data_IF_653518486415
#
_entry.id   IF_653518486415
#
_cell.length_a   1.000
_cell.length_b   1.000
_cell.length_c   1.000
_cell.angle_alpha   90.00
_cell.angle_beta   90.00
_cell.angle_gamma   90.00
#
_symmetry.space_group_name_H-M   'P 1'
#
loop_
_entity.id
_entity.type
_entity.pdbx_description
1 polymer ?
#
# COMPACT_ATOMS: atom_id res chain seq x y z
N UNK A 1 -44.92 -17.34 -30.74
CA UNK A 1 -44.63 -16.48 -29.22
C UNK A 1 -44.45 -17.26 -28.51
N UNK A 2 -42.97 -17.97 -27.68
CA UNK A 2 -42.74 -18.71 -26.34
C UNK A 2 -42.92 -18.28 -25.37
N UNK A 3 -43.17 -18.73 -24.06
CA UNK A 3 -43.79 -18.45 -22.53
C UNK A 3 -42.48 -17.41 -22.40
N UNK A 4 -41.41 -17.70 -23.19
CA UNK A 4 -40.41 -16.96 -22.09
C UNK A 4 -40.70 -15.22 -22.63
N UNK A 5 -41.37 -15.05 -23.66
CA UNK A 5 -41.60 -13.53 -24.22
C UNK A 5 -42.66 -12.91 -23.71
N UNK A 6 -44.08 -14.05 -22.90
CA UNK A 6 -44.85 -13.65 -22.11
C UNK A 6 -44.14 -13.08 -21.00
N UNK A 7 -43.60 -13.57 -20.23
CA UNK A 7 -43.28 -13.40 -18.90
C UNK A 7 -41.75 -12.01 -19.12
N UNK A 8 -40.97 -12.31 -19.94
CA UNK A 8 -39.95 -11.10 -19.86
C UNK A 8 -41.17 -9.83 -19.89
N UNK A 9 -42.35 -9.74 -20.80
CA UNK A 9 -43.61 -8.28 -21.13
C UNK A 9 -44.01 -8.56 -19.79
N UNK A 10 -44.40 -9.40 -18.66
CA UNK A 10 -45.41 -9.10 -17.94
C UNK A 10 -44.08 -8.79 -17.19
N UNK A 11 -43.07 -9.05 -16.66
CA UNK A 11 -42.01 -8.09 -15.57
C UNK A 11 -41.80 -6.94 -16.08
N UNK A 12 -41.55 -6.53 -17.21
CA UNK A 12 -41.54 -5.05 -17.59
C UNK A 12 -42.83 -4.16 -17.45
N UNK A 13 -43.95 -5.08 -17.73
CA UNK A 13 -44.74 -3.96 -16.86
C UNK A 13 -45.64 -3.84 -15.57
N UNK A 14 -44.60 -4.74 -14.59
CA UNK A 14 -44.79 -4.24 -13.46
C UNK A 14 -43.73 -3.48 -12.70
N UNK A 15 -42.72 -2.78 -13.29
CA UNK A 15 -41.80 -2.15 -13.52
C UNK A 15 -40.77 -2.74 -11.97
N UNK A 16 -40.72 -4.30 -11.82
CA UNK A 16 -39.79 -4.52 -11.01
C UNK A 16 -38.55 -5.41 -11.87
N UNK A 17 -37.58 -4.89 -11.28
CA UNK A 17 -36.21 -5.49 -11.48
C UNK A 17 -36.01 -7.27 -11.82
N UNK A 18 -35.72 -7.98 -12.58
CA UNK A 18 -35.23 -9.38 -12.67
C UNK A 18 -35.33 -9.79 -11.01
N UNK A 19 -36.06 -11.15 -11.26
CA UNK A 19 -35.29 -11.83 -9.83
C UNK A 19 -34.10 -12.14 -9.39
N UNK A 20 -33.26 -12.45 -10.76
CA UNK A 20 -31.70 -12.79 -10.30
C UNK A 20 -31.02 -11.52 -9.90
N UNK A 21 -31.62 -10.53 -10.53
CA UNK A 21 -30.78 -8.91 -9.59
C UNK A 21 -31.41 -8.60 -8.53
N UNK A 22 -32.81 -9.05 -8.13
CA UNK A 22 -33.22 -9.11 -6.71
C UNK A 22 -32.13 -10.05 -5.53
N UNK A 23 -31.87 -11.06 -6.11
CA UNK A 23 -31.37 -12.17 -5.77
C UNK A 23 -29.59 -11.84 -5.31
N UNK A 24 -29.18 -11.60 -6.37
CA UNK A 24 -27.34 -10.84 -6.56
C UNK A 24 -27.45 -9.70 -5.62
N UNK A 25 -28.56 -8.95 -5.18
CA UNK A 25 -28.34 -7.31 -4.26
C UNK A 25 -28.36 -8.05 -3.33
N UNK A 26 -28.80 -9.21 -3.12
CA UNK A 26 -29.35 -9.62 -1.49
C UNK A 26 -28.48 -10.33 -0.87
N UNK A 27 -27.33 -10.89 -1.35
CA UNK A 27 -26.14 -12.03 -1.55
C UNK A 27 -24.56 -11.79 -1.79
N UNK A 28 -24.47 -10.02 -1.51
CA UNK A 28 -23.35 -9.78 -2.38
C UNK A 28 -21.95 -11.12 -1.89
N UNK A 29 -22.04 -11.59 -0.64
CA UNK A 29 -20.74 -12.75 0.07
C UNK A 29 -20.94 -13.95 -1.14
N UNK A 30 -21.89 -14.41 -1.58
CA UNK A 30 -21.76 -15.82 -2.68
C UNK A 30 -20.80 -15.23 -3.94
N UNK A 31 -20.16 -14.38 -3.95
CA UNK A 31 -19.37 -13.53 -5.10
C UNK A 31 -18.04 -13.18 -4.16
N UNK A 32 -17.85 -13.53 -3.35
CA UNK A 32 -16.53 -13.42 -2.80
C UNK A 32 -15.11 -14.66 -2.95
N UNK A 33 -13.95 -13.52 -3.44
CA UNK A 33 -12.97 -14.02 -4.12
C UNK A 33 -12.30 -14.74 -2.94
N UNK A 34 -12.51 -16.41 -3.06
CA UNK A 34 -11.39 -16.77 -2.13
C UNK A 34 -10.28 -16.99 -2.22
N UNK A 35 -9.84 -16.22 -3.53
CA UNK A 35 -8.35 -16.09 -3.63
C UNK A 35 -7.56 -15.08 -3.08
N UNK A 36 -8.19 -14.07 -3.25
CA UNK A 36 -7.60 -12.88 -2.41
C UNK A 36 -7.76 -12.77 -0.82
N UNK A 37 -8.86 -13.85 -0.48
CA UNK A 37 -8.78 -13.59 1.26
C UNK A 37 -7.86 -15.04 1.56
N UNK A 38 -7.68 -15.93 1.02
CA UNK A 38 -6.69 -17.24 1.46
C UNK A 38 -5.47 -16.34 1.35
N UNK A 39 -4.62 -15.47 -0.03
CA UNK A 39 -3.24 -15.10 -0.52
C UNK A 39 -3.25 -13.99 1.18
N UNK A 40 -4.35 -13.24 1.39
CA UNK A 40 -3.76 -12.19 2.39
C UNK A 40 -3.54 -12.95 3.85
N UNK A 41 -4.55 -13.62 4.17
CA UNK A 41 -4.36 -14.77 5.44
C UNK A 41 -2.85 -15.38 5.45
N UNK A 42 -2.77 -15.69 4.42
CA UNK A 42 -1.21 -16.61 4.19
C UNK A 42 0.16 -15.46 4.44
N UNK A 43 -0.39 -14.22 3.27
CA UNK A 43 0.50 -13.01 4.01
C UNK A 43 0.47 -12.99 5.14
N UNK A 44 -0.51 -12.63 5.99
CA UNK A 44 -0.89 -12.26 7.05
C UNK A 44 -0.06 -12.83 8.10
N UNK A 45 -0.31 -14.08 8.33
CA UNK A 45 0.60 -15.78 9.39
C UNK A 45 2.02 -15.40 8.89
N UNK A 46 2.42 -15.64 7.72
CA UNK A 46 3.42 -15.51 7.49
C UNK A 46 4.25 -14.22 7.69
N UNK A 47 3.45 -12.97 8.06
CA UNK A 47 3.96 -11.61 8.74
C UNK A 47 4.21 -11.76 10.29
N UNK A 48 3.16 -12.56 11.04
CA UNK A 48 3.07 -12.58 11.94
C UNK A 48 4.50 -13.89 12.56
N UNK A 49 4.68 -14.16 12.10
CA UNK A 49 5.52 -15.69 11.63
C UNK A 49 6.84 -14.95 12.25
N UNK A 50 7.30 -13.81 10.55
CA UNK A 50 8.32 -12.97 10.60
C UNK A 50 8.78 -11.82 11.76
N UNK A 51 7.95 -11.26 11.87
CA UNK A 51 7.73 -10.56 12.94
C UNK A 51 8.40 -10.87 14.15
N UNK A 52 7.69 -12.41 14.63
CA UNK A 52 8.35 -12.68 16.10
C UNK A 52 9.04 -13.36 16.26
N UNK A 53 10.12 -13.96 14.76
CA UNK A 53 11.22 -14.29 14.89
C UNK A 53 12.12 -13.29 14.84
N UNK A 54 11.95 -11.95 13.91
CA UNK A 54 13.05 -10.96 13.91
C UNK A 54 13.26 -9.99 14.93
N UNK A 55 12.20 -10.57 16.21
CA UNK A 55 12.03 -9.41 17.61
C UNK A 55 12.92 -10.49 18.50
N UNK A 56 13.72 -11.16 18.24
CA UNK A 56 14.21 -12.48 18.63
C UNK A 56 13.44 -13.17 20.03
N UNK A 57 12.08 -13.33 19.19
CA UNK A 57 11.05 -14.01 20.24
C UNK A 57 10.46 -13.14 20.74
N UNK A 58 10.40 -11.81 21.07
CA UNK A 58 9.68 -11.32 21.97
C UNK A 58 7.89 -11.11 21.66
N UNK A 59 7.49 -11.50 22.94
CA UNK A 59 5.66 -11.92 22.68
C UNK A 59 5.34 -10.47 22.45
N UNK A 60 5.42 -9.84 23.25
CA UNK A 60 4.93 -8.82 23.19
C UNK A 60 4.71 -7.61 21.72
N UNK A 61 6.03 -7.92 20.81
CA UNK A 61 5.74 -7.75 19.52
C UNK A 61 4.28 -8.82 19.04
N UNK A 62 4.51 -10.11 18.85
CA UNK A 62 3.56 -10.88 18.34
C UNK A 62 1.99 -10.69 18.84
N UNK A 63 2.47 -10.68 20.08
CA UNK A 63 0.71 -10.21 21.11
C UNK A 63 0.06 -9.05 20.09
N UNK A 64 1.03 -7.86 19.70
CA UNK A 64 0.43 -6.43 19.33
C UNK A 64 0.40 -6.87 17.86
N UNK A 65 1.29 -7.57 17.24
CA UNK A 65 0.72 -7.82 15.43
C UNK A 65 -0.66 -8.77 15.43
N UNK A 66 -0.93 -9.76 15.75
CA UNK A 66 -1.88 -10.51 16.44
C UNK A 66 -2.92 -9.93 16.48
N UNK A 67 -3.51 -8.79 17.46
CA UNK A 67 -4.17 -7.83 17.91
C UNK A 67 -4.70 -7.66 16.60
N UNK A 68 -3.65 -6.32 15.45
CA UNK A 68 -3.77 -5.58 14.86
C UNK A 68 -4.27 -6.27 13.79
N UNK A 69 -3.68 -7.46 13.39
CA UNK A 69 -4.25 -8.60 12.63
C UNK A 69 -5.33 -8.51 12.76
N UNK A 70 -6.40 -9.21 13.87
CA UNK A 70 -7.91 -9.26 14.05
C UNK A 70 -8.42 -8.27 14.39
N UNK A 71 -8.45 -7.04 14.69
CA UNK A 71 -8.62 -5.52 14.27
C UNK A 71 -8.85 -5.62 12.74
N UNK A 72 -8.13 -5.75 12.40
CA UNK A 72 -7.70 -5.84 10.46
C UNK A 72 -8.66 -6.72 9.88
N UNK A 73 -9.17 -7.95 10.46
CA UNK A 73 -9.94 -8.51 9.50
C UNK A 73 -11.30 -7.91 9.83
N UNK A 74 -11.38 -7.60 11.01
CA UNK A 74 -12.80 -7.13 11.74
C UNK A 74 -13.02 -5.64 10.57
N UNK A 75 -11.99 -4.83 10.15
CA UNK A 75 -12.28 -3.81 9.84
C UNK A 75 -12.11 -4.09 7.68
N UNK A 76 -11.70 -4.84 7.54
CA UNK A 76 -11.99 -5.93 6.21
C UNK A 76 -13.34 -6.20 5.72
N UNK A 77 -13.59 -7.06 6.83
CA UNK A 77 -15.11 -7.16 6.91
C UNK A 77 -16.00 -6.26 6.92
N UNK A 78 -15.78 -4.95 7.45
CA UNK A 78 -17.23 -4.10 7.64
C UNK A 78 -16.69 -3.34 6.42
N UNK A 79 -15.58 -2.97 5.86
CA UNK A 79 -15.39 -2.20 4.30
C UNK A 79 -16.25 -3.22 3.29
N UNK A 80 -16.33 -4.48 3.53
CA UNK A 80 -16.32 -4.88 2.55
C UNK A 80 -18.04 -5.31 2.41
N UNK A 81 -18.82 -4.90 3.53
CA UNK A 81 -20.23 -4.76 3.47
C UNK A 81 -20.55 -3.36 3.47
N UNK A 82 -19.67 -1.67 3.29
CA UNK A 82 -20.38 -1.33 2.71
C UNK A 82 -20.21 -0.52 1.17
N UNK A 83 -21.05 -0.30 0.38
CA UNK A 83 -20.81 -0.20 -1.06
C UNK A 83 -20.14 0.45 -1.26
N UNK A 84 -19.18 0.47 -1.95
CA UNK A 84 -18.05 1.34 -2.71
C UNK A 84 -17.95 2.55 -3.29
N UNK A 85 -19.17 2.42 -3.96
CA UNK A 85 -19.72 3.59 -4.51
C UNK A 85 -20.08 4.42 -3.90
N UNK A 86 -21.09 4.56 -2.99
CA UNK A 86 -20.73 5.30 -1.94
C UNK A 86 -19.35 6.40 -1.24
N UNK A 87 -18.41 5.74 -1.25
CA UNK A 87 -17.16 6.46 -1.10
C UNK A 87 -17.02 7.51 -2.76
N UNK A 88 -17.38 7.55 -3.32
CA UNK A 88 -17.59 8.71 -4.01
C UNK A 88 -17.64 9.62 -4.01
N UNK A 89 -19.33 10.06 -3.43
CA UNK A 89 -19.58 10.99 -2.73
C UNK A 89 -19.16 11.55 -1.37
N UNK A 90 -18.31 10.75 -1.19
CA UNK A 90 -17.50 10.70 0.54
C UNK A 90 -16.12 11.23 -0.01
N UNK A 91 -15.76 10.96 -1.56
CA UNK A 91 -14.19 11.15 -1.34
C UNK A 91 -13.91 12.93 -0.78
N UNK A 92 -14.78 14.14 -1.01
CA UNK A 92 -14.00 15.02 -0.43
C UNK A 92 -14.40 15.02 1.34
N UNK A 93 -14.75 14.59 2.07
CA UNK A 93 -15.31 14.21 3.10
C UNK A 93 -13.42 13.50 3.59
N UNK A 94 -13.29 12.13 2.89
CA UNK A 94 -12.29 11.59 3.29
C UNK A 94 -11.03 12.13 3.14
N UNK A 95 -11.35 13.29 1.97
CA UNK A 95 -9.87 13.84 1.63
C UNK A 95 -9.52 15.24 2.98
N UNK A 96 -10.80 15.42 3.14
CA UNK A 96 -10.62 16.72 4.26
C UNK A 96 -9.99 16.24 5.13
N UNK A 97 -10.23 14.91 5.91
CA UNK A 97 -10.43 14.25 7.34
C UNK A 97 -8.90 13.84 7.47
N UNK A 98 -8.85 13.20 6.22
CA UNK A 98 -7.23 13.14 5.96
C UNK A 98 -6.12 14.18 5.85
N UNK A 99 -6.50 15.36 4.91
CA UNK A 99 -5.65 16.66 5.40
C UNK A 99 -5.81 17.18 6.55
N UNK A 100 -6.53 16.84 7.61
CA UNK A 100 -6.45 17.27 8.96
C UNK A 100 -5.70 16.36 9.90
N UNK A 101 -5.49 15.38 9.77
CA UNK A 101 -4.81 14.21 10.68
C UNK A 101 -3.60 14.38 10.03
N UNK A 102 -3.39 14.80 8.68
CA UNK A 102 -2.01 15.02 8.45
C UNK A 102 -1.29 16.28 8.96
N UNK A 103 -2.21 17.35 8.88
CA UNK A 103 -1.99 18.46 9.96
C UNK A 103 -1.41 18.23 11.53
N UNK A 104 -2.80 17.59 12.27
CA UNK A 104 -2.55 17.10 13.39
C UNK A 104 -1.13 16.86 13.94
N UNK A 105 -0.48 15.96 13.11
CA UNK A 105 0.31 15.14 13.46
C UNK A 105 1.67 16.49 13.35
N UNK A 106 1.58 17.25 12.70
CA UNK A 106 2.34 18.57 12.50
C UNK A 106 2.58 19.38 13.78
N UNK A 107 1.61 19.16 15.04
CA UNK A 107 0.80 19.84 15.86
C UNK A 107 1.49 19.31 16.99
N UNK A 108 1.88 19.34 18.09
CA UNK A 108 2.58 19.09 19.39
C UNK A 108 1.66 17.88 19.62
N UNK A 109 0.28 17.17 18.74
CA UNK A 109 -0.60 15.78 18.89
C UNK A 109 0.67 14.86 18.34
N UNK A 110 1.45 15.54 17.52
CA UNK A 110 2.09 14.27 16.73
C UNK A 110 3.24 13.98 18.00
N UNK A 111 3.61 12.48 18.22
CA UNK A 111 4.47 11.68 18.74
C UNK A 111 5.69 12.15 18.09
N UNK A 112 7.08 12.30 18.15
CA UNK A 112 8.43 12.68 17.82
C UNK A 112 8.96 11.28 18.01
N UNK A 113 9.31 10.70 17.16
CA UNK A 113 10.17 9.47 17.29
C UNK A 113 11.22 9.46 16.03
N UNK A 114 12.75 9.48 16.76
CA UNK A 114 13.62 9.59 15.96
C UNK A 114 13.73 10.72 15.34
N UNK A 115 12.92 11.65 15.46
CA UNK A 115 13.65 13.13 15.11
C UNK A 115 12.09 13.64 14.11
N UNK A 116 11.50 12.85 13.99
CA UNK A 116 10.70 13.05 12.89
C UNK A 116 8.73 12.63 13.32
N UNK A 117 8.05 13.48 13.40
CA UNK A 117 6.68 13.46 13.96
C UNK A 117 5.91 12.70 12.56
N UNK A 118 6.01 11.23 13.02
CA UNK A 118 4.65 11.02 11.64
C UNK A 118 3.36 10.42 12.62
N UNK A 119 3.31 9.99 13.85
CA UNK A 119 2.34 9.38 14.05
C UNK A 119 1.92 10.14 15.84
N UNK A 120 0.63 9.61 15.80
CA UNK A 120 -0.28 10.11 16.66
C UNK A 120 -0.76 9.13 17.77
N UNK A 121 -0.67 9.54 18.99
CA UNK A 121 -0.30 8.33 20.27
C UNK A 121 -2.00 8.10 20.35
N UNK A 122 -2.06 7.01 20.52
CA UNK A 122 -4.03 6.95 20.59
C UNK A 122 -4.02 5.82 21.90
N UNK A 123 -3.07 5.80 22.79
CA UNK A 123 -2.83 5.23 23.60
C UNK A 123 -1.80 3.69 23.60
N UNK A 124 -2.58 2.90 23.22
CA UNK A 124 -1.38 1.16 22.88
C UNK A 124 -1.17 1.46 21.52
N UNK A 125 -2.22 1.85 20.41
CA UNK A 125 -2.26 2.19 19.56
C UNK A 125 -1.38 3.44 18.52
N UNK A 126 -0.80 3.91 17.97
CA UNK A 126 0.14 4.73 17.33
C UNK A 126 -0.86 4.71 15.88
N UNK A 127 -1.56 5.59 15.19
CA UNK A 127 -1.54 5.89 14.37
C UNK A 127 -0.92 6.95 13.41
N UNK A 128 -0.48 6.39 12.22
CA UNK A 128 0.21 7.24 11.14
C UNK A 128 -0.70 7.49 9.85
N UNK A 129 -1.01 8.84 10.01
CA UNK A 129 -2.18 9.43 9.04
C UNK A 129 -1.48 8.96 7.62
N UNK A 130 -0.37 8.94 7.19
CA UNK A 130 0.31 9.17 6.04
C UNK A 130 -0.25 7.42 5.18
N UNK A 131 -0.07 6.26 6.26
CA UNK A 131 -0.70 5.29 5.44
C UNK A 131 -2.41 5.46 5.40
N UNK A 132 -3.14 5.73 5.91
CA UNK A 132 -4.25 6.45 5.42
C UNK A 132 -4.32 7.26 4.15
N UNK A 133 -3.83 7.89 4.25
CA UNK A 133 -3.60 8.79 3.33
C UNK A 133 -3.63 8.18 1.78
N UNK A 134 -2.28 7.28 1.71
CA UNK A 134 -2.52 6.84 0.50
C UNK A 134 -3.71 6.01 -0.31
N UNK A 135 -4.75 5.27 0.62
CA UNK A 135 -6.16 4.89 0.44
C UNK A 135 -7.15 5.97 -0.16
N UNK A 136 -6.76 6.81 0.79
CA UNK A 136 -7.59 8.68 0.66
C UNK A 136 -7.69 9.39 -0.64
N UNK A 137 -6.28 9.04 -1.19
CA UNK A 137 -5.32 9.84 -2.48
C UNK A 137 -6.16 8.39 -3.85
N UNK A 138 -5.93 7.26 -3.46
CA UNK A 138 -6.80 6.23 -4.37
C UNK A 138 -8.06 6.35 -4.64
N UNK A 139 -9.00 6.90 -3.68
CA UNK A 139 -10.14 7.09 -3.47
C UNK A 139 -10.51 8.32 -4.36
N UNK A 140 -9.87 9.38 -3.63
CA UNK A 140 -10.21 10.80 -3.90
C UNK A 140 -9.76 10.89 -5.76
N UNK A 141 -8.48 10.42 -6.02
CA UNK A 141 -8.24 10.50 -7.17
C UNK A 141 -9.35 9.42 -8.31
N UNK A 142 -9.35 8.50 -8.09
CA UNK A 142 -10.32 7.08 -8.79
C UNK A 142 -11.76 8.29 -8.76
N UNK A 143 -12.26 9.05 -7.47
CA UNK A 143 -13.95 9.30 -7.99
C UNK A 143 -13.58 10.58 -8.86
N UNK A 144 -12.27 11.61 -8.86
CA UNK A 144 -12.30 12.68 -9.90
C UNK A 144 -12.55 11.94 -11.29
N UNK A 145 -11.41 10.94 -11.72
CA UNK A 145 -11.09 10.62 -12.81
C UNK A 145 -12.16 9.75 -13.60
N UNK A 146 -12.89 8.71 -12.36
CA UNK A 146 -14.35 8.11 -12.88
C UNK A 146 -15.13 9.43 -13.26
N UNK A 147 -15.51 10.68 -13.07
CA UNK A 147 -16.07 11.52 -14.19
C UNK A 147 -15.54 12.43 -15.04
N UNK A 148 -14.61 12.14 -15.46
CA UNK A 148 -14.32 12.30 -16.55
C UNK A 148 -14.30 11.68 -17.86
N UNK A 149 -14.90 10.47 -17.45
CA UNK A 149 -15.00 9.20 -18.34
C UNK A 149 -14.12 8.95 -19.24
N UNK A 150 -12.64 9.08 -19.09
CA UNK A 150 -11.75 8.81 -19.93
C UNK A 150 -10.98 9.86 -20.66
N UNK A 151 -11.60 10.99 -20.82
CA UNK A 151 -11.28 11.80 -21.17
C UNK A 151 -10.55 13.02 -20.57
N UNK A 152 -9.23 12.70 -19.74
CA UNK A 152 -7.86 13.66 -19.18
C UNK A 152 -7.55 14.72 -20.19
N UNK A 153 -7.96 15.38 -20.15
CA UNK A 153 -7.32 16.72 -20.71
C UNK A 153 -5.88 17.67 -19.97
N UNK A 154 -5.55 18.31 -19.74
CA UNK A 154 -4.15 19.14 -19.26
C UNK A 154 -4.73 19.62 -18.21
N UNK A 155 -5.69 20.48 -17.96
CA UNK A 155 -6.74 20.84 -16.57
C UNK A 155 -6.74 19.68 -15.77
N UNK A 156 -7.67 18.54 -16.36
CA UNK A 156 -7.84 17.52 -15.27
C UNK A 156 -6.09 16.88 -15.01
N UNK A 157 -5.48 17.00 -15.21
CA UNK A 157 -4.31 16.53 -14.90
C UNK A 157 -3.86 17.28 -14.02
N UNK A 158 -3.21 18.70 -14.10
CA UNK A 158 -3.16 19.36 -13.26
C UNK A 158 -4.21 19.68 -11.77
N UNK A 159 -5.32 19.29 -12.12
CA UNK A 159 -6.35 19.18 -10.75
C UNK A 159 -5.85 17.57 -9.83
N UNK A 160 -5.49 16.74 -10.55
CA UNK A 160 -4.70 15.15 -10.23
C UNK A 160 -3.76 15.83 -9.45
N UNK A 161 -2.10 16.65 -10.05
CA UNK A 161 -1.41 16.93 -9.41
C UNK A 161 -1.50 17.99 -8.18
N UNK A 162 -2.51 18.63 -8.25
CA UNK A 162 -3.03 19.96 -7.23
C UNK A 162 -3.22 18.50 -5.79
N UNK A 163 -4.24 17.80 -6.17
CA UNK A 163 -5.19 17.12 -5.02
C UNK A 163 -3.91 16.17 -4.41
N UNK A 164 -2.71 15.85 -5.15
CA UNK A 164 -1.68 14.84 -4.74
C UNK A 164 -0.74 16.02 -4.16
N UNK A 165 -0.01 17.08 -4.26
CA UNK A 165 0.86 17.81 -3.91
C UNK A 165 0.40 18.25 -2.34
N UNK A 166 -1.14 18.75 -2.46
CA UNK A 166 -1.53 19.26 -0.96
C UNK A 166 -0.99 17.82 0.53
N UNK A 167 -1.32 17.00 0.24
CA UNK A 167 -0.71 16.08 1.19
C UNK A 167 0.57 15.70 0.98
N UNK A 168 0.86 15.47 -0.08
CA UNK A 168 2.17 15.32 -0.11
C UNK A 168 3.65 16.34 0.33
N UNK A 169 2.69 17.38 0.29
CA UNK A 169 3.90 18.84 0.69
C UNK A 169 3.50 18.48 2.42
N UNK A 170 2.61 18.37 2.85
CA UNK A 170 2.61 17.56 4.60
C UNK A 170 3.33 16.56 4.64
N UNK A 171 3.50 15.85 3.81
CA UNK A 171 3.92 14.33 4.36
C UNK A 171 5.73 15.07 4.06
N UNK A 172 6.04 15.62 3.35
CA UNK A 172 7.23 16.14 3.17
C UNK A 172 7.65 17.23 3.94
N UNK A 173 6.94 17.44 4.90
CA UNK A 173 7.63 17.91 6.27
C UNK A 173 7.39 17.12 7.37
N UNK A 174 6.46 15.59 7.54
CA UNK A 174 7.03 14.45 8.20
C UNK A 174 8.12 13.86 7.80
N UNK A 175 8.98 14.36 7.32
CA UNK A 175 10.47 13.56 6.38
C UNK A 175 9.71 12.67 6.20
N UNK A 176 8.60 11.89 5.53
CA UNK A 176 8.36 10.61 4.39
C UNK A 176 8.67 10.55 3.35
N UNK A 177 9.48 10.85 2.90
CA UNK A 177 10.22 10.39 1.07
C UNK A 177 9.53 9.25 0.95
N UNK A 178 9.31 8.15 1.48
CA UNK A 178 8.73 6.79 1.18
C UNK A 178 7.61 6.75 0.02
N UNK A 179 6.50 7.81 1.35
CA UNK A 179 4.92 7.99 1.02
C UNK A 179 5.08 9.25 0.02
N UNK A 180 5.88 10.12 0.14
CA UNK A 180 6.21 11.11 -1.47
C UNK A 180 6.03 9.76 -2.84
N UNK A 181 6.95 9.08 -2.40
CA UNK A 181 7.21 7.88 -4.23
C UNK A 181 6.30 7.49 -4.21
N UNK A 182 5.33 6.62 -3.07
CA UNK A 182 4.15 5.85 -3.22
C UNK A 182 2.79 6.69 -3.80
N UNK A 183 3.04 7.71 -3.90
CA UNK A 183 2.03 8.82 -4.59
C UNK A 183 2.18 9.64 -5.66
N UNK A 184 3.24 9.61 -6.00
CA UNK A 184 3.87 9.30 -7.51
C UNK A 184 3.59 8.05 -8.38
N UNK A 185 3.83 7.23 -7.84
CA UNK A 185 3.66 6.18 -8.56
C UNK A 185 2.16 5.64 -8.86
N UNK A 186 1.37 5.76 -7.86
CA UNK A 186 -0.42 6.01 -7.49
C UNK A 186 -0.53 7.01 -8.62
N UNK A 187 -0.31 7.92 -8.35
CA UNK A 187 -0.71 8.97 -9.23
C UNK A 187 -0.61 8.86 -10.70
N UNK A 188 0.22 8.11 -11.00
CA UNK A 188 1.10 8.02 -12.54
C UNK A 188 -0.15 7.13 -13.18
N UNK A 189 -0.10 5.47 -12.34
CA UNK A 189 -1.06 4.43 -12.83
C UNK A 189 -1.92 4.75 -12.55
N UNK A 190 -2.56 5.66 -11.88
CA UNK A 190 -4.41 6.02 -11.75
C UNK A 190 -4.46 6.88 -13.46
N UNK A 191 -3.96 8.01 -13.37
CA UNK A 191 -3.76 8.64 -14.73
C UNK A 191 -3.66 7.88 -16.45
N UNK A 192 -2.77 6.85 -16.08
CA UNK A 192 -2.56 6.21 -17.56
C UNK A 192 -3.94 5.36 -17.48
N UNK A 193 -4.76 4.54 -16.46
CA UNK A 193 -5.83 4.04 -16.51
C UNK A 193 -7.02 4.65 -16.89
N UNK A 194 -7.00 5.92 -16.12
CA UNK A 194 -7.98 7.25 -16.35
C UNK A 194 -7.82 7.91 -17.57
N UNK A 195 -7.08 7.51 -18.73
CA UNK A 195 -7.08 7.93 -19.96
C UNK A 195 -6.43 8.97 -20.41
N UNK A 196 -5.20 9.27 -19.54
CA UNK A 196 -4.28 10.46 -19.55
C UNK A 196 -3.15 10.19 -20.73
N UNK A 197 -3.29 11.16 -21.91
CA UNK A 197 -2.76 10.46 -23.24
C UNK A 197 -0.85 11.09 -22.73
N UNK A 198 -0.10 9.97 -23.70
CA UNK A 198 1.43 10.19 -23.30
C UNK A 198 2.34 11.49 -23.29
N UNK A 199 1.41 12.46 -23.74
CA UNK A 199 2.40 13.40 -23.88
C UNK A 199 2.11 14.00 -22.51
N UNK A 200 1.34 14.04 -21.73
CA UNK A 200 0.88 14.32 -20.34
C UNK A 200 1.88 13.87 -19.41
N UNK A 201 2.39 12.60 -19.66
CA UNK A 201 3.30 12.19 -18.71
C UNK A 201 5.01 12.48 -19.25
N UNK A 202 5.07 12.83 -20.71
CA UNK A 202 6.53 13.21 -20.96
C UNK A 202 6.45 14.71 -20.17
N UNK A 203 5.64 15.90 -20.22
CA UNK A 203 5.56 16.84 -19.23
C UNK A 203 5.35 16.52 -18.35
N UNK A 204 5.19 15.82 -17.44
CA UNK A 204 5.50 15.39 -16.19
C UNK A 204 6.53 14.97 -16.02
N UNK A 205 6.98 14.28 -16.86
CA UNK A 205 8.50 13.44 -16.77
C UNK A 205 9.39 14.37 -16.82
N UNK A 206 9.44 15.44 -17.98
CA UNK A 206 9.86 16.97 -17.88
C UNK A 206 10.33 17.92 -16.69
N UNK A 207 8.35 17.94 -16.12
CA UNK A 207 9.04 18.98 -14.71
C UNK A 207 9.23 18.47 -13.81
N UNK A 208 8.99 17.39 -13.38
CA UNK A 208 9.66 16.19 -12.51
C UNK A 208 11.26 16.57 -12.57
N UNK A 209 11.98 15.48 -13.87
CA UNK A 209 13.29 16.66 -13.95
C UNK A 209 13.90 17.99 -13.61
N UNK A 210 13.51 18.21 -14.02
CA UNK A 210 13.31 20.06 -13.30
C UNK A 210 13.30 20.39 -12.32
N UNK A 211 12.24 20.08 -11.27
CA UNK A 211 11.80 20.01 -10.16
C UNK A 211 13.28 19.57 -9.12
N UNK A 212 13.44 18.13 -9.54
CA UNK A 212 14.72 17.68 -9.17
C UNK A 212 16.27 18.48 -9.53
N UNK A 213 16.32 18.64 -10.39
CA UNK A 213 17.78 19.63 -10.46
C UNK A 213 17.79 21.00 -10.38
N UNK A 214 16.60 21.43 -9.89
CA UNK A 214 16.10 22.91 -8.98
C UNK A 214 16.26 22.78 -7.36
N UNK A 215 15.93 21.78 -6.88
CA UNK A 215 15.83 20.46 -5.50
C UNK A 215 17.14 20.75 -5.29
N UNK A 216 17.94 20.31 -6.03
CA UNK A 216 19.68 20.27 -6.13
C UNK A 216 20.41 20.87 -5.84
N UNK A 217 20.27 21.97 -6.54
CA UNK A 217 21.09 22.90 -6.66
C UNK A 217 20.50 24.45 -6.05
N UNK A 218 19.51 24.34 -5.50
CA UNK A 218 18.83 25.02 -4.50
C UNK A 218 19.58 24.95 -3.21
N UNK A 219 20.31 23.29 -2.85
CA UNK A 219 20.66 22.74 -1.30
C UNK A 219 19.56 22.59 -0.68
N UNK A 220 17.91 22.34 -1.35
CA UNK A 220 16.89 22.34 -0.57
C UNK A 220 16.57 20.55 -0.27
N UNK A 221 18.08 19.88 -0.09
CA UNK A 221 17.62 18.53 0.43
C UNK A 221 17.94 18.74 1.84
N UNK A 222 17.57 18.11 2.69
CA UNK A 222 18.64 17.62 4.17
C UNK A 222 19.08 16.72 4.42
N UNK A 223 19.98 16.81 5.26
CA UNK A 223 21.33 16.07 5.70
C UNK A 223 20.57 14.93 5.44
N UNK A 224 19.50 13.83 5.79
CA UNK A 224 19.28 12.68 6.19
C UNK A 224 18.82 12.56 4.68
N UNK A 225 18.59 12.91 3.63
CA UNK A 225 18.36 12.88 2.30
C UNK A 225 19.34 12.64 1.71
N UNK A 226 20.46 13.67 1.72
CA UNK A 226 21.71 13.52 1.10
C UNK A 226 22.17 12.25 1.52
N UNK A 227 22.23 11.81 2.80
CA UNK A 227 22.84 10.59 3.24
C UNK A 227 22.22 9.34 2.85
N UNK A 228 21.12 9.29 2.57
CA UNK A 228 20.42 8.51 1.85
C UNK A 228 21.00 7.69 0.61
N UNK A 229 20.85 8.98 -0.16
CA UNK A 229 21.20 9.17 -1.52
C UNK A 229 22.71 8.67 -1.55
N UNK A 230 23.96 8.82 -0.59
CA UNK A 230 25.06 8.85 -0.91
C UNK A 230 24.98 6.99 -0.04
N UNK A 231 24.69 6.83 0.57
CA UNK A 231 24.53 5.39 1.33
C UNK A 231 24.33 4.57 0.06
N UNK A 232 23.60 5.00 -0.94
CA UNK A 232 23.39 3.86 -1.91
C UNK A 232 23.85 4.24 -3.26
N UNK A 233 24.96 5.09 -3.34
CA UNK A 233 25.56 5.29 -4.53
C UNK A 233 27.00 5.00 -3.95
N UNK A 234 27.46 5.25 -2.85
CA UNK A 234 28.57 4.46 -2.34
C UNK A 234 28.42 4.01 -1.05
N UNK A 235 27.93 2.70 -0.79
CA UNK A 235 27.91 2.05 0.56
C UNK A 235 29.32 2.05 1.63
N UNK A 236 29.86 2.86 2.18
CA UNK A 236 30.50 3.13 2.60
C UNK A 236 30.27 2.22 4.36
N UNK A 237 31.03 1.36 4.51
CA UNK A 237 31.16 0.67 6.41
C UNK A 237 31.14 1.16 7.05
N UNK A 238 30.90 2.20 6.98
CA UNK A 238 31.11 3.03 7.96
C UNK A 238 29.52 2.25 9.62
N UNK A 239 29.71 2.46 10.47
CA UNK A 239 29.13 1.39 11.64
C UNK A 239 27.37 2.50 12.33
N UNK A 240 27.97 3.86 11.65
CA UNK A 240 27.04 5.21 12.13
C UNK A 240 26.25 5.02 11.06
N UNK A 241 26.12 4.34 9.63
CA UNK A 241 26.21 5.03 8.57
C UNK A 241 24.32 4.25 8.04
N UNK A 242 24.04 5.07 7.04
CA UNK A 242 22.38 3.95 6.13
C UNK A 242 23.60 3.06 5.25
N UNK A 243 24.70 3.23 5.27
CA UNK A 243 25.34 2.30 4.32
C UNK A 243 25.99 1.26 4.85
N UNK A 244 26.00 0.58 6.43
CA UNK A 244 25.96 0.12 6.92
C UNK A 244 24.42 -1.27 7.16
N UNK A 245 23.71 -0.50 7.21
CA UNK A 245 22.14 -1.15 7.31
C UNK A 245 22.08 -2.09 6.04
N UNK A 246 21.98 -1.55 4.71
CA UNK A 246 22.28 -1.89 3.54
C UNK A 246 23.03 -3.47 3.15
N UNK A 247 24.40 -2.91 3.64
CA UNK A 247 25.87 -3.97 3.89
C UNK A 247 25.42 -5.12 4.80
N UNK A 248 24.92 -4.71 6.01
CA UNK A 248 24.23 -5.90 6.81
C UNK A 248 23.02 -6.52 6.67
N UNK A 249 22.43 -6.11 5.52
CA UNK A 249 20.75 -6.65 4.98
C UNK A 249 21.47 -7.41 3.93
N UNK A 250 22.29 -7.25 3.00
CA UNK A 250 22.57 -8.15 2.14
C UNK A 250 23.50 -9.00 2.91
N UNK A 251 23.79 -9.39 3.10
CA UNK A 251 24.99 -10.28 4.01
C UNK A 251 24.20 -11.66 4.68
N UNK A 252 22.94 -10.45 5.67
CA UNK A 252 22.31 -11.89 6.00
C UNK A 252 21.37 -12.74 5.13
N UNK A 253 20.70 -11.49 4.00
CA UNK A 253 20.34 -12.31 2.75
C UNK A 253 21.13 -13.48 2.26
N UNK A 254 21.92 -12.77 1.88
CA UNK A 254 23.66 -13.60 0.87
C UNK A 254 23.63 -15.26 1.67
N UNK A 255 23.79 -14.49 3.29
CA UNK A 255 24.31 -15.78 4.19
C UNK A 255 22.96 -16.95 4.14
N UNK A 256 21.67 -16.63 3.76
CA UNK A 256 20.64 -17.58 3.84
C UNK A 256 20.49 -18.68 2.83
N UNK A 257 21.55 -18.57 2.15
CA UNK A 257 21.81 -19.85 1.09
C UNK A 257 20.02 -19.75 0.44
N UNK A 258 19.86 -21.23 0.14
CA UNK A 258 19.03 -21.73 -1.04
C UNK A 258 17.48 -22.14 0.33
N UNK A 259 17.71 -22.75 1.56
CA UNK A 259 17.25 -23.12 2.51
C UNK A 259 17.11 -22.28 3.84
N UNK A 260 18.02 -21.28 3.61
CA UNK A 260 17.96 -20.48 4.80
C UNK A 260 18.60 -21.25 5.93
N UNK A 261 19.31 -20.71 7.41
CA UNK A 261 19.54 -20.68 8.35
C UNK A 261 18.23 -21.49 9.42
N UNK A 262 16.96 -21.53 8.91
CA UNK A 262 16.29 -21.70 9.84
C UNK A 262 15.54 -20.64 10.57
N UNK A 263 14.08 -20.90 11.40
CA UNK A 263 13.59 -19.71 12.27
C UNK A 263 13.76 -19.47 13.57
N UNK A 264 15.05 -20.65 14.28
CA UNK A 264 16.04 -20.14 15.32
C UNK A 264 17.69 -20.36 15.43
N UNK A 265 17.71 -20.28 14.01
CA UNK A 265 19.30 -20.21 13.82
C UNK A 265 20.20 -18.98 15.01
N UNK A 266 20.97 -19.83 15.34
CA UNK A 266 21.94 -19.08 16.70
C UNK A 266 23.27 -18.35 15.99
N UNK A 267 22.84 -17.29 16.22
CA UNK A 267 24.19 -16.43 15.75
C UNK A 267 24.03 -16.42 14.01
N UNK A 268 22.45 -15.91 13.84
CA UNK A 268 22.10 -15.43 12.74
C UNK A 268 22.59 -13.58 13.07
N UNK A 269 22.48 -13.22 11.61
CA UNK A 269 22.11 -11.17 11.62
C UNK A 269 20.52 -11.03 12.53
N UNK A 270 19.88 -11.45 11.68
CA UNK A 270 19.03 -11.20 12.98
C UNK A 270 18.53 -11.77 14.46
N UNK A 271 19.47 -13.25 15.11
CA UNK A 271 19.20 -13.27 16.30
C UNK A 271 20.15 -12.35 17.34
N UNK A 272 20.94 -11.40 16.30
CA UNK A 272 22.18 -11.00 16.96
C UNK A 272 21.67 -9.21 16.59
N UNK A 273 20.58 -8.94 16.34
CA UNK A 273 20.28 -7.95 16.01
C UNK A 273 20.77 -6.98 15.10
N UNK A 274 21.93 -7.29 14.08
CA UNK A 274 22.53 -6.37 13.54
C UNK A 274 22.12 -5.59 12.50
N UNK A 275 21.05 -5.82 12.06
CA UNK A 275 20.08 -4.66 11.25
C UNK A 275 19.26 -4.25 12.30
N UNK A 276 19.38 -2.56 12.00
CA UNK A 276 18.55 -2.16 12.55
C UNK A 276 17.03 -1.95 11.80
N UNK A 277 15.82 -1.78 12.92
CA UNK A 277 14.51 -1.76 12.27
C UNK A 277 14.34 -3.39 11.35
N UNK A 278 14.74 -4.16 11.63
CA UNK A 278 14.41 -5.38 10.93
C UNK A 278 13.54 -6.08 11.19
N UNK A 279 12.58 -5.55 12.15
CA UNK A 279 11.41 -6.15 12.27
C UNK A 279 10.21 -5.23 11.43
N UNK A 280 10.94 -4.00 10.62
CA UNK A 280 9.74 -2.83 10.15
C UNK A 280 10.32 -2.64 8.73
N UNK A 281 11.47 -2.18 8.73
CA UNK A 281 11.61 -1.75 7.22
C UNK A 281 12.32 -3.04 6.79
N UNK A 282 13.32 -3.48 7.32
CA UNK A 282 14.31 -4.61 6.97
C UNK A 282 13.52 -6.12 6.75
N UNK A 283 12.29 -5.99 6.87
CA UNK A 283 12.16 -7.50 7.19
C UNK A 283 12.14 -8.47 6.66
N UNK A 284 12.17 -8.32 4.82
CA UNK A 284 12.65 -8.87 4.09
C UNK A 284 14.04 -9.50 4.15
N UNK A 285 15.23 -9.32 4.84
CA UNK A 285 16.36 -9.37 5.47
C UNK A 285 16.44 -10.27 6.10
N UNK A 286 15.03 -10.60 7.27
CA UNK A 286 14.98 -12.01 8.06
C UNK A 286 14.35 -12.62 7.48
N UNK A 287 13.49 -12.87 6.36
CA UNK A 287 13.26 -13.93 5.49
C UNK A 287 13.89 -14.64 4.22
N UNK A 288 14.90 -13.43 3.74
CA UNK A 288 16.03 -14.39 3.13
C UNK A 288 17.21 -15.16 3.88
N UNK A 289 17.30 -14.67 5.59
CA UNK A 289 18.46 -15.39 6.42
C UNK A 289 17.64 -16.36 6.82
N UNK A 290 16.45 -16.22 6.70
CA UNK A 290 16.22 -17.83 7.96
C UNK A 290 15.42 -18.80 7.04
N UNK A 291 14.94 -18.24 6.23
CA UNK A 291 13.99 -19.40 5.15
C UNK A 291 14.48 -19.46 3.81
N UNK A 292 15.82 -18.45 3.57
CA UNK A 292 16.60 -18.86 2.21
C UNK A 292 16.03 -17.95 1.24
N UNK A 293 16.50 -18.34 -0.05
CA UNK A 293 15.84 -18.28 -1.14
C UNK A 293 14.66 -18.51 -1.51
N UNK A 294 14.37 -20.04 -0.99
CA UNK A 294 12.97 -20.34 -1.08
C UNK A 294 11.66 -20.02 -0.44
N UNK A 295 12.33 -19.28 0.91
CA UNK A 295 11.25 -18.71 1.43
C UNK A 295 10.72 -17.54 0.92
N UNK A 296 12.10 -16.63 -0.13
CA UNK A 296 12.09 -15.35 -0.41
C UNK A 296 11.05 -15.55 -1.86
N UNK A 297 11.27 -16.20 -2.08
CA UNK A 297 10.60 -16.71 -3.86
C UNK A 297 9.10 -16.93 -3.47
N UNK A 298 9.30 -17.56 -2.60
CA UNK A 298 7.54 -18.14 -2.08
C UNK A 298 6.64 -16.71 -1.38
N UNK A 299 7.32 -15.83 -0.57
CA UNK A 299 6.74 -14.65 -0.44
C UNK A 299 6.86 -13.94 -1.61
N UNK A 300 7.76 -13.57 -2.38
CA UNK A 300 7.43 -12.80 -3.71
C UNK A 300 6.07 -13.42 -4.19
N UNK A 301 6.09 -14.80 -4.76
CA UNK A 301 5.25 -15.37 -5.56
C UNK A 301 3.92 -15.29 -4.64
N UNK A 302 3.60 -15.05 -3.58
CA UNK A 302 2.27 -14.87 -2.72
C UNK A 302 1.85 -13.46 -3.12
N UNK A 303 3.28 -12.50 -2.67
CA UNK A 303 2.72 -11.17 -3.50
C UNK A 303 2.24 -10.89 -5.39
N UNK A 304 2.93 -11.37 -5.70
CA UNK A 304 2.86 -11.64 -7.03
C UNK A 304 1.09 -12.00 -7.57
N UNK A 305 0.51 -13.38 -6.69
CA UNK A 305 -0.55 -13.92 -6.75
C UNK A 305 -2.18 -12.58 -6.30
N UNK A 306 -1.22 -11.93 -5.45
CA UNK A 306 -1.85 -11.03 -4.70
C UNK A 306 -2.29 -9.45 -5.54
N UNK A 307 -1.32 -9.28 -6.20
CA UNK A 307 -1.52 -8.35 -7.57
C UNK A 307 -2.24 -8.38 -8.10
N UNK A 308 -1.40 -9.39 -8.86
CA UNK A 308 -2.42 -9.98 -9.95
C UNK A 308 -3.89 -10.15 -9.46
N UNK A 309 -4.44 -10.73 -8.36
CA UNK A 309 -5.30 -10.80 -8.29
C UNK A 309 -6.61 -9.22 -8.22
N UNK A 310 -5.53 -7.80 -8.00
CA UNK A 310 -6.28 -7.22 -7.33
C UNK A 310 -6.52 -6.73 -9.04
N UNK A 311 -5.39 -6.69 -9.93
CA UNK A 311 -5.61 -6.35 -11.19
C UNK A 311 -6.48 -7.22 -12.24
N UNK A 312 -6.49 -8.43 -12.16
CA UNK A 312 -7.74 -9.12 -12.59
C UNK A 312 -9.12 -8.65 -12.00
N UNK A 313 -8.93 -8.35 -10.75
CA UNK A 313 -10.61 -7.25 -9.90
C UNK A 313 -10.79 -5.90 -11.25
N UNK A 314 -9.60 -5.63 -11.23
CA UNK A 314 -9.83 -4.04 -12.08
C UNK A 314 -10.28 -4.29 -13.29
N UNK A 315 -10.10 -5.17 -14.05
CA UNK A 315 -10.55 -5.37 -15.27
C UNK A 315 -12.15 -5.86 -15.25
N UNK A 316 -12.62 -6.95 -14.27
CA UNK A 316 -13.55 -7.25 -14.14
C UNK A 316 -14.43 -6.42 -13.88
N UNK A 317 -13.84 -4.89 -13.10
CA UNK A 317 -15.05 -4.57 -12.36
C UNK A 317 -16.41 -3.25 -13.37
N UNK A 318 -17.23 -3.36 -13.05
CA UNK A 318 -18.41 -2.81 -13.91
C UNK A 318 -18.59 -1.47 -14.32
N UNK A 319 -17.55 -0.65 -13.21
CA UNK A 319 -17.64 0.67 -13.71
C UNK A 319 -16.11 1.30 -13.37
N UNK A 320 -15.72 2.31 -14.20
CA UNK A 320 -14.26 3.04 -14.00
C UNK A 320 -14.01 3.83 -12.58
N UNK A 321 -14.82 3.50 -11.68
CA UNK A 321 -14.58 4.64 -10.28
C UNK A 321 -13.73 3.08 -9.21
N UNK A 322 -14.40 1.71 -9.88
CA UNK A 322 -14.25 0.38 -8.79
C UNK A 322 -13.08 0.20 -9.78
N UNK A 323 -12.57 0.09 -11.28
CA UNK A 323 -11.52 -0.05 -12.02
C UNK A 323 -10.33 0.89 -11.47
N UNK A 324 -10.37 2.05 -11.00
CA UNK A 324 -9.16 2.84 -10.61
C UNK A 324 -9.05 2.70 -9.34
N UNK A 325 -10.17 2.25 -8.41
CA UNK A 325 -9.68 1.67 -6.98
C UNK A 325 -8.91 0.51 -7.08
N UNK A 326 -9.31 -0.11 -7.89
CA UNK A 326 -8.73 -1.54 -7.90
C UNK A 326 -7.20 -1.52 -8.41
N UNK A 327 -7.09 -0.71 -9.67
CA UNK A 327 -5.50 -0.61 -9.99
C UNK A 327 -5.01 0.60 -9.02
N UNK A 328 -4.85 1.23 -8.24
CA UNK A 328 -4.22 2.01 -7.53
C UNK A 328 -4.25 1.11 -6.52
N UNK A 329 -4.98 -0.10 -5.35
CA UNK A 329 -4.71 -0.60 -4.59
C UNK A 329 -3.13 -1.61 -5.41
N UNK A 330 -3.09 -2.21 -6.64
CA UNK A 330 -2.53 -3.12 -7.49
C UNK A 330 -1.40 -2.63 -6.78
N UNK A 331 -1.41 -1.23 -7.94
CA UNK A 331 0.00 -0.42 -7.74
C UNK A 331 0.60 0.22 -6.06
N UNK A 332 0.07 0.03 -5.32
CA UNK A 332 0.27 0.46 -4.38
C UNK A 332 1.18 -0.85 -3.12
N UNK A 333 1.03 -2.15 -3.68
CA UNK A 333 1.04 -3.13 -3.09
C UNK A 333 2.80 -3.42 -3.97
N UNK A 334 2.22 -3.16 -5.49
CA UNK A 334 3.54 -3.57 -6.35
C UNK A 334 4.73 -2.43 -6.12
N UNK A 335 4.61 -1.44 -5.77
CA UNK A 335 5.57 -0.20 -5.78
C UNK A 335 6.11 -0.80 -4.04
N UNK A 336 5.14 -0.65 -2.94
CA UNK A 336 5.75 -0.95 -1.89
C UNK A 336 6.75 -2.50 -1.79
N UNK A 337 6.18 -3.15 -2.47
CA UNK A 337 6.69 -4.49 -2.63
C UNK A 337 8.61 -4.67 -3.37
N UNK A 338 7.86 -3.41 -4.59
CA UNK A 338 9.36 -3.22 -4.77
C UNK A 338 10.42 -2.52 -4.47
N UNK A 339 9.84 -1.25 -4.07
CA UNK A 339 10.99 -0.73 -2.81
C UNK A 339 11.26 -1.06 -1.98
N UNK A 340 10.54 -1.52 -1.17
CA UNK A 340 11.26 -2.88 0.31
C UNK A 340 12.53 -3.77 -0.23
N UNK A 341 11.76 -4.38 -1.00
CA UNK A 341 12.60 -5.87 -1.10
C UNK A 341 14.09 -4.93 -2.10
N UNK A 342 13.67 -4.30 -2.75
CA UNK A 342 14.79 -3.17 -3.43
C UNK A 342 15.89 -2.83 -2.24
N UNK A 343 15.38 -2.46 -1.76
CA UNK A 343 15.79 -1.56 -0.38
C UNK A 343 16.99 -2.54 0.69
N UNK A 344 16.64 -3.61 0.79
CA UNK A 344 17.08 -4.62 1.47
C UNK A 344 18.30 -5.32 0.56
N UNK A 345 18.13 -5.38 -0.49
CA UNK A 345 19.17 -5.81 -1.99
C UNK A 345 20.02 -4.83 -1.96
N UNK A 346 20.06 -3.61 -1.71
CA UNK A 346 20.89 -2.24 -2.61
C UNK A 346 20.29 -2.26 -3.56
N UNK A 347 19.57 -2.90 -4.32
CA UNK A 347 18.77 -2.09 -5.33
C UNK A 347 18.39 -0.65 -5.51
N UNK A 348 17.81 0.02 -4.59
CA UNK A 348 17.13 1.07 -4.07
C UNK A 348 17.76 1.57 -2.84
N UNK A 349 17.40 3.18 -2.83
CA UNK A 349 17.67 4.00 -1.90
C UNK A 349 16.68 3.42 -0.79
N UNK A 350 17.37 3.87 0.58
CA UNK A 350 16.80 3.45 1.77
C UNK A 350 15.18 4.38 1.85
N UNK A 351 14.08 3.84 1.87
CA UNK A 351 12.73 4.56 1.83
C UNK A 351 12.46 4.70 3.57
N UNK A 352 12.22 3.61 3.96
CA UNK A 352 11.02 3.45 4.85
C UNK A 352 9.96 2.94 5.07
N UNK A 353 9.65 1.82 3.75
CA UNK A 353 8.19 1.84 3.46
C UNK A 353 8.16 0.35 3.92
N UNK A 354 7.23 0.07 4.59
CA UNK A 354 7.02 -1.20 5.04
C UNK A 354 6.16 -2.56 3.84
N UNK A 355 6.68 -3.62 3.86
CA UNK A 355 6.42 -4.22 3.22
C UNK A 355 5.05 -5.08 3.80
N UNK A 356 4.07 -4.82 2.70
CA UNK A 356 2.43 -4.80 3.05
C UNK A 356 2.77 -6.27 3.40
N UNK A 357 1.71 -6.33 4.94
CA UNK A 357 0.72 -7.86 5.11
C UNK A 357 2.40 -8.04 6.37
N UNK A 358 3.60 -8.11 6.06
CA UNK A 358 4.61 -8.89 6.71
C UNK A 358 4.85 -7.79 7.66
N UNK A 359 5.46 -6.88 7.55
CA UNK A 359 6.45 -5.63 8.52
C UNK A 359 5.70 -5.46 9.30
N UNK A 360 5.97 -5.41 10.41
CA UNK A 360 5.41 -5.08 12.14
C UNK A 360 5.00 -3.44 11.60
N UNK A 361 3.58 -3.06 11.96
CA UNK A 361 3.09 -2.01 11.89
C UNK A 361 1.66 -1.90 12.02
N UNK A 362 0.94 -1.42 12.91
CA UNK A 362 -0.32 -1.38 13.00
C UNK A 362 -1.38 -0.56 12.00
N UNK A 363 -0.41 0.60 11.95
CA UNK A 363 -1.46 1.06 10.70
C UNK A 363 -1.06 1.08 9.37
N UNK A 364 0.08 0.28 8.95
CA UNK A 364 -0.07 0.17 7.58
C UNK A 364 -0.54 -1.39 7.53
N UNK A 365 -0.06 -2.19 8.67
CA UNK A 365 -1.62 -3.21 8.06
C UNK A 365 -3.10 -3.36 8.13
N UNK A 366 -3.44 -2.74 9.07
CA UNK A 366 -5.24 -1.59 8.86
C UNK A 366 -5.08 -1.39 7.68
N UNK A 367 -4.44 -0.24 6.97
CA UNK A 367 -4.48 0.40 5.89
C UNK A 367 -4.43 -1.02 4.90
N UNK A 368 -3.60 -1.63 4.66
CA UNK A 368 -3.71 -3.06 3.67
C UNK A 368 -5.04 -3.99 3.87
N UNK A 369 -5.32 -3.98 4.94
CA UNK A 369 -6.69 -4.94 5.37
C UNK A 369 -8.54 -4.07 4.55
N UNK A 370 -7.92 -2.82 5.10
CA UNK A 370 -9.10 -1.83 4.56
C UNK A 370 -8.94 -1.97 2.61
N UNK A 371 -7.28 -2.05 2.23
CA UNK A 371 -7.35 -2.32 0.53
C UNK A 371 -7.79 -3.72 0.12
N UNK A 372 -7.73 -4.50 1.02
CA UNK A 372 -8.20 -5.96 0.60
C UNK A 372 -10.28 -5.73 0.82
N UNK A 373 -10.46 -5.18 1.64
CA UNK A 373 -12.06 -5.02 1.82
C UNK A 373 -12.25 -4.28 1.03
N UNK A 374 -11.78 -2.83 0.16
CA UNK A 374 -12.56 -2.37 -1.14
C UNK A 374 -12.48 -3.33 -2.09
N UNK A 375 -11.09 -3.95 -2.53
CA UNK A 375 -11.14 -5.16 -3.54
C UNK A 375 -12.38 -6.40 -3.67
N UNK A 376 -12.72 -6.77 -2.49
CA UNK A 376 -13.27 -8.04 -2.08
C UNK A 376 -14.89 -6.70 -2.70
N UNK A 377 -15.14 -5.86 -2.31
CA UNK A 377 -16.18 -5.45 -2.21
C UNK A 377 -16.43 -5.24 -4.07
N UNK A 378 -15.71 -4.30 -4.38
CA UNK A 378 -15.67 -4.36 -6.09
C UNK A 378 -15.73 -5.54 -6.71
N UNK A 379 -15.02 -6.46 -6.28
CA UNK A 379 -15.67 -7.76 -7.11
C UNK A 379 -16.96 -8.36 -6.57
N UNK A 380 -17.01 -8.56 -5.15
CA UNK A 380 -18.65 -8.58 -4.58
C UNK A 380 -19.49 -8.12 -5.73
N UNK A 381 -19.66 -6.80 -6.30
CA UNK A 381 -20.44 -6.34 -6.76
C UNK A 381 -20.08 -5.78 -8.27
N UNK A 382 -19.47 -6.77 -8.83
CA UNK A 382 -19.24 -6.34 -10.33
C UNK A 382 -20.54 -6.98 -11.24
N UNK A 383 -21.48 -7.77 -11.02
CA UNK A 383 -22.93 -8.12 -11.48
C UNK A 383 -23.87 -7.44 -10.97
N UNK A 384 -23.88 -6.32 -10.18
CA UNK A 384 -24.61 -4.91 -9.76
C UNK A 384 -24.69 -4.03 -10.22
#
# INVERSE_FOLDING_TARGET
>A
MGVQGLVGEAVDRIGGEPISARMARKAPIKHLDPTLVVVTLLLSAFGILMVFTATANNESFLTRQLVYAFIGIVVLVGVGFVDYRHLKGLSPLIYSLTLVMLIAVLTPLGYVQKGASRWINLGSFQAQPSELAKIAVIITLAAFLAERKGEVNAAAVAVCMALVTVPGVLIYLEPDLGTMMVFVALTGALLLVGGAKIRHFMTLGVLGLVAIVVVLQAGLLQDYQIQRITAFLDPTPDVRSEGWNVAQATIAIASGGARGKGLRGENTQTSLQFVPEQHTDFIFTAVGEQLGFLGAATLLGLFALLIWRALRIAGMSRDLFGTLIATGIACLWAFQVFVNVGMTMGIMPITGIPLPFISYGGSSLLTNYVAVGLLLNVHMRRFL
#
